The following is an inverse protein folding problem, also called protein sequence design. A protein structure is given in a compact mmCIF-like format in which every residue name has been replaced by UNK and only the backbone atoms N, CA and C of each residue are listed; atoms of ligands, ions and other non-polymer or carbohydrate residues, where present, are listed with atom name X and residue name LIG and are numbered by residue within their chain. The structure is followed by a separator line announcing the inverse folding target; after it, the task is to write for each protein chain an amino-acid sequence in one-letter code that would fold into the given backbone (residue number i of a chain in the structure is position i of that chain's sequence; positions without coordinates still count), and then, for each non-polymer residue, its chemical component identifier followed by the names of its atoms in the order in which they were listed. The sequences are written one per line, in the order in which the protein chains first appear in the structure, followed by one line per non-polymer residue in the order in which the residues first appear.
data_IF_577047596571
#
_entry.id   IF_577047596571
#
_cell.length_a   1.000
_cell.length_b   1.000
_cell.length_c   1.000
_cell.angle_alpha   90.00
_cell.angle_beta   90.00
_cell.angle_gamma   90.00
#
_symmetry.space_group_name_H-M   'P 1'
#
loop_
_entity.id
_entity.type
_entity.pdbx_description
1 polymer ?
#
# COMPACT_ATOMS: atom_id res chain seq x y z
N UNK A 1 28.81 18.63 -21.50
CA UNK A 1 27.41 17.76 -21.69
C UNK A 1 27.26 16.68 -20.90
N UNK A 2 26.72 16.70 -19.71
CA UNK A 2 27.16 15.15 -18.40
C UNK A 2 25.56 14.80 -18.85
N UNK A 3 25.39 13.66 -19.04
CA UNK A 3 24.27 13.47 -18.79
C UNK A 3 23.91 12.63 -17.63
N UNK A 4 23.38 12.88 -16.96
CA UNK A 4 22.59 11.87 -15.40
C UNK A 4 20.93 11.22 -16.36
N UNK A 5 21.90 10.18 -16.16
CA UNK A 5 20.57 8.83 -16.07
C UNK A 5 20.83 7.53 -15.34
N UNK A 6 20.84 7.83 -14.44
CA UNK A 6 20.83 6.78 -13.30
C UNK A 6 19.28 6.99 -12.38
N UNK A 7 18.60 6.27 -13.05
CA UNK A 7 16.70 5.58 -12.55
C UNK A 7 17.94 4.49 -11.84
N UNK A 8 17.82 4.28 -10.74
CA UNK A 8 18.26 2.96 -9.66
C UNK A 8 16.94 2.42 -9.65
N UNK A 9 16.67 1.78 -10.60
CA UNK A 9 15.70 0.59 -10.09
C UNK A 9 16.50 -0.34 -9.07
N UNK A 10 15.24 -0.31 -8.69
CA UNK A 10 15.79 -1.02 -7.04
C UNK A 10 15.26 -2.47 -7.83
N UNK A 11 16.40 -3.43 -7.87
CA UNK A 11 16.37 -4.70 -8.71
C UNK A 11 15.33 -5.88 -7.36
N UNK A 12 14.65 -5.98 -7.16
CA UNK A 12 14.27 -7.27 -6.55
C UNK A 12 15.20 -8.33 -5.74
N UNK A 13 15.67 -7.93 -4.74
CA UNK A 13 16.58 -9.19 -4.07
C UNK A 13 16.11 -10.89 -4.37
N UNK A 14 16.83 -11.51 -4.52
CA UNK A 14 16.74 -12.36 -5.29
C UNK A 14 15.90 -13.26 -3.98
N UNK A 15 15.52 -14.76 -4.41
CA UNK A 15 14.47 -15.19 -3.61
C UNK A 15 15.37 -16.35 -2.57
N UNK A 16 15.51 -16.16 -1.51
CA UNK A 16 16.18 -17.27 -0.66
C UNK A 16 14.92 -18.17 -0.59
N UNK A 17 16.00 -19.74 -0.56
CA UNK A 17 15.06 -20.99 -1.09
C UNK A 17 14.22 -21.62 -0.05
N UNK A 18 14.13 -20.94 1.41
CA UNK A 18 13.85 -21.39 2.80
C UNK A 18 12.24 -20.20 3.04
N UNK A 19 11.60 -20.16 3.01
CA UNK A 19 10.57 -19.93 3.38
C UNK A 19 9.31 -20.83 3.83
N UNK A 20 8.69 -21.34 4.76
CA UNK A 20 7.66 -22.16 5.29
C UNK A 20 6.37 -21.82 5.16
N UNK A 21 5.92 -20.47 4.78
CA UNK A 21 4.94 -20.29 4.41
C UNK A 21 4.55 -20.68 2.98
N UNK A 22 3.06 -21.69 3.28
CA UNK A 22 2.32 -22.29 1.93
C UNK A 22 1.73 -20.90 1.26
N UNK A 23 1.89 -21.43 -0.54
CA UNK A 23 0.95 -20.18 -1.29
C UNK A 23 -0.70 -20.42 -0.97
N UNK A 24 -1.54 -19.56 -1.16
CA UNK A 24 -2.42 -19.09 -0.70
C UNK A 24 -3.40 -20.37 -1.87
N UNK A 25 -4.54 -20.75 -1.50
CA UNK A 25 -5.49 -21.05 -2.31
C UNK A 25 -6.41 -19.84 -2.88
N UNK A 26 -6.78 -19.45 -3.85
CA UNK A 26 -7.51 -18.44 -4.29
C UNK A 26 -9.29 -18.48 -3.33
N UNK A 27 -9.11 -19.29 -3.05
CA UNK A 27 -10.59 -19.55 -2.33
C UNK A 27 -10.08 -18.38 -0.73
N UNK A 28 -8.40 -18.96 -0.45
CA UNK A 28 -8.10 -17.96 0.87
C UNK A 28 -8.29 -16.70 0.71
N UNK A 29 -7.31 -16.31 -0.86
CA UNK A 29 -7.19 -15.01 -1.12
C UNK A 29 -8.88 -14.22 -1.05
N UNK A 30 -10.01 -14.75 -1.83
CA UNK A 30 -11.25 -14.06 -1.71
C UNK A 30 -11.88 -14.20 -0.47
N UNK A 31 -11.97 -14.95 0.52
CA UNK A 31 -12.10 -14.75 1.80
C UNK A 31 -11.68 -13.82 2.86
N UNK A 32 -9.80 -13.73 2.46
CA UNK A 32 -9.25 -12.51 2.94
C UNK A 32 -9.37 -11.37 2.69
N UNK A 33 -9.91 -11.02 1.10
CA UNK A 33 -10.07 -9.52 0.57
C UNK A 33 -11.97 -9.53 1.09
N UNK A 34 -12.87 -10.58 1.37
CA UNK A 34 -14.27 -9.96 1.69
C UNK A 34 -13.29 -10.27 2.85
N UNK A 35 -13.28 -9.87 3.69
CA UNK A 35 -13.30 -9.74 5.15
C UNK A 35 -12.33 -7.96 5.67
N UNK A 36 -11.73 -8.21 4.70
CA UNK A 36 -11.17 -6.36 4.21
C UNK A 36 -12.43 -5.65 3.99
N UNK A 37 -13.01 -6.22 3.07
CA UNK A 37 -14.26 -5.32 2.38
C UNK A 37 -15.86 -5.05 3.54
N UNK A 38 -15.39 -6.29 4.39
CA UNK A 38 -17.20 -6.52 5.19
C UNK A 38 -17.42 -4.70 6.07
N UNK A 39 -18.13 -5.02 6.53
CA UNK A 39 -18.42 -3.78 7.44
C UNK A 39 -19.43 -4.41 8.66
N UNK A 40 -18.42 -3.55 9.87
CA UNK A 40 -16.76 -3.01 9.79
C UNK A 40 -15.93 -4.65 9.30
N UNK A 41 -15.02 -4.10 8.78
CA UNK A 41 -13.98 -4.98 8.57
C UNK A 41 -13.89 -6.17 10.06
N UNK A 42 -13.62 -7.34 8.96
CA UNK A 42 -13.42 -8.54 9.86
C UNK A 42 -11.37 -8.59 10.38
N UNK A 43 -11.54 -7.62 11.44
CA UNK A 43 -10.00 -7.25 12.05
C UNK A 43 -9.49 -8.87 12.56
N UNK A 44 -10.13 -9.78 13.47
CA UNK A 44 -9.72 -10.63 14.17
C UNK A 44 -9.36 -11.69 13.37
N UNK A 45 -10.06 -11.85 12.33
CA UNK A 45 -9.65 -12.84 11.59
C UNK A 45 -8.67 -12.53 10.66
N UNK A 46 -8.74 -10.99 9.85
CA UNK A 46 -7.11 -10.83 9.16
C UNK A 46 -5.84 -10.91 10.01
N UNK A 47 -6.00 -10.23 11.38
CA UNK A 47 -4.99 -10.62 12.07
C UNK A 47 -4.66 -12.11 12.06
N UNK A 48 -5.02 -13.00 12.56
CA UNK A 48 -5.30 -14.24 12.47
C UNK A 48 -4.44 -15.38 11.78
N UNK A 49 -5.50 -14.53 10.54
CA UNK A 49 -4.40 -15.03 8.50
C UNK A 49 -3.14 -14.59 8.69
N UNK A 50 -2.74 -13.37 9.15
CA UNK A 50 -1.18 -12.91 8.50
C UNK A 50 -0.58 -13.41 9.95
N UNK A 51 -0.90 -13.96 10.91
CA UNK A 51 -0.07 -14.16 11.72
C UNK A 51 0.14 -15.66 11.91
N UNK A 52 -0.54 -16.55 11.00
CA UNK A 52 -1.00 -18.50 11.02
C UNK A 52 0.67 -18.02 9.34
N UNK A 53 -0.11 -16.94 8.40
CA UNK A 53 0.66 -17.29 6.89
C UNK A 53 0.60 -15.94 6.61
N UNK A 54 2.14 -15.24 6.58
CA UNK A 54 2.48 -14.52 5.99
C UNK A 54 2.33 -14.06 3.96
N UNK A 55 2.10 -15.34 3.61
CA UNK A 55 1.67 -15.54 2.26
C UNK A 55 0.52 -14.75 2.02
N UNK A 56 -0.47 -14.37 2.75
CA UNK A 56 -1.71 -13.30 2.83
C UNK A 56 -0.88 -11.89 2.39
N UNK A 57 0.19 -11.56 3.02
CA UNK A 57 0.18 -10.20 2.34
C UNK A 57 1.58 -10.09 1.73
N UNK A 58 2.47 -11.71 1.99
CA UNK A 58 3.69 -11.29 0.20
C UNK A 58 3.85 -12.63 -0.07
N UNK A 59 4.43 -12.16 -1.63
CA UNK A 59 4.25 -13.57 -2.51
C UNK A 59 5.38 -14.33 -2.21
N UNK A 60 6.25 -15.15 -2.64
CA UNK A 60 7.76 -15.82 -2.56
C UNK A 60 8.89 -14.78 -3.13
N UNK A 61 8.29 -13.60 -4.20
CA UNK A 61 9.15 -13.06 -4.82
C UNK A 61 9.00 -11.22 -4.14
N UNK A 62 8.99 -11.45 -3.38
CA UNK A 62 8.41 -10.35 -1.96
C UNK A 62 7.23 -8.82 -2.46
N UNK A 63 6.59 -9.35 -3.14
CA UNK A 63 5.77 -8.78 -3.28
C UNK A 63 4.64 -8.84 -2.65
N UNK A 64 3.65 -7.74 -3.15
CA UNK A 64 2.55 -7.96 -2.89
C UNK A 64 1.34 -8.99 -3.21
N UNK A 65 0.72 -9.52 -2.06
CA UNK A 65 -0.29 -10.64 -2.55
C UNK A 65 -1.66 -10.43 -3.41
N UNK A 66 -1.80 -10.54 -4.54
CA UNK A 66 -3.25 -10.09 -5.28
C UNK A 66 -4.06 -10.75 -4.85
N UNK A 67 -4.92 -10.42 -4.37
CA UNK A 67 -6.39 -10.90 -3.43
C UNK A 67 -7.12 -10.44 -4.68
N UNK A 68 -7.17 -9.98 -5.83
CA UNK A 68 -8.15 -10.09 -7.02
C UNK A 68 -7.56 -9.58 -8.12
N UNK A 69 -6.91 -10.93 -8.76
CA UNK A 69 -6.23 -10.91 -10.38
C UNK A 69 -6.75 -10.37 -11.38
N UNK A 70 -7.94 -9.96 -11.32
CA UNK A 70 -8.53 -9.15 -13.11
C UNK A 70 -7.92 -7.88 -12.61
N UNK A 71 -8.32 -7.36 -11.84
CA UNK A 71 -7.52 -5.81 -11.52
C UNK A 71 -6.56 -5.60 -10.72
N UNK A 72 -5.79 -6.90 -10.83
CA UNK A 72 -4.31 -6.90 -9.59
C UNK A 72 -4.57 -5.48 -8.41
N UNK A 73 -5.74 -6.11 -7.49
CA UNK A 73 -5.39 -5.61 -6.14
C UNK A 73 -4.82 -6.35 -4.91
N UNK A 74 -3.96 -5.83 -4.75
CA UNK A 74 -3.71 -6.08 -3.17
C UNK A 74 -4.57 -5.98 -2.35
N UNK A 75 -4.11 -5.78 -0.42
CA UNK A 75 -5.23 -6.12 0.64
C UNK A 75 -5.35 -4.28 0.85
N UNK A 76 -4.28 -3.80 0.02
CA UNK A 76 -4.14 -2.01 0.60
C UNK A 76 -5.13 -1.45 -0.44
N UNK A 77 -5.26 -1.86 -1.73
CA UNK A 77 -5.97 -1.45 -2.88
C UNK A 77 -7.09 -1.90 -2.61
N UNK A 78 -7.58 -2.92 -2.10
CA UNK A 78 -9.17 -3.13 -1.34
C UNK A 78 -9.16 -2.31 -0.04
N UNK A 79 -8.59 -2.29 0.83
CA UNK A 79 -9.29 -1.55 2.00
C UNK A 79 -8.79 0.42 1.49
N UNK A 80 -8.07 0.60 0.48
CA UNK A 80 -8.64 1.70 -0.11
C UNK A 80 -9.90 2.73 -1.30
N UNK A 81 -10.29 1.29 -2.07
CA UNK A 81 -11.55 1.64 -2.80
C UNK A 81 -12.36 1.56 -1.80
N UNK A 82 -12.38 0.96 -1.00
CA UNK A 82 -13.92 0.74 0.11
C UNK A 82 -13.65 1.72 1.19
N UNK A 83 -12.59 2.28 1.61
CA UNK A 83 -12.57 3.00 3.02
C UNK A 83 -12.59 2.69 3.87
N UNK A 84 -11.80 1.37 3.99
CA UNK A 84 -12.13 0.80 5.17
C UNK A 84 -10.43 0.50 6.13
N UNK A 85 -10.51 1.79 6.41
CA UNK A 85 -9.28 2.42 7.75
C UNK A 85 -8.54 1.63 8.29
N UNK A 86 -9.26 1.19 9.25
CA UNK A 86 -8.35 -0.27 9.99
C UNK A 86 -7.70 -1.37 9.33
N UNK A 87 -8.32 -1.71 8.68
CA UNK A 87 -7.73 -2.78 7.52
C UNK A 87 -6.76 -2.35 7.20
N UNK A 88 -6.66 -1.12 6.53
CA UNK A 88 -5.15 -0.53 5.65
C UNK A 88 -4.24 0.03 7.15
N UNK A 89 -4.69 0.47 8.19
CA UNK A 89 -3.81 0.27 9.46
C UNK A 89 -2.89 -0.95 9.43
N UNK A 90 -3.72 -2.09 10.05
CA UNK A 90 -3.15 -3.11 10.14
C UNK A 90 -2.28 -4.08 8.90
N UNK A 91 -2.96 -3.93 7.69
CA UNK A 91 -1.69 -4.10 6.65
C UNK A 91 -0.58 -3.07 6.81
N UNK A 92 -0.43 -1.77 6.81
CA UNK A 92 0.49 -1.19 7.00
C UNK A 92 1.47 -1.41 7.81
N UNK A 93 0.94 -1.91 9.03
CA UNK A 93 1.52 -1.80 10.31
C UNK A 93 2.40 -3.12 10.02
N UNK A 94 2.10 -4.21 9.58
CA UNK A 94 2.30 -5.68 8.93
C UNK A 94 3.81 -5.52 8.26
N UNK A 95 3.23 -4.97 7.19
CA UNK A 95 4.36 -4.63 5.92
C UNK A 95 5.41 -3.76 6.68
N UNK A 96 5.18 -2.81 7.34
CA UNK A 96 6.32 -1.71 7.66
C UNK A 96 7.01 -2.31 8.91
N UNK A 97 6.42 -3.85 9.90
CA UNK A 97 6.80 -4.14 10.89
C UNK A 97 7.90 -5.43 10.69
N UNK A 98 7.28 -6.50 11.23
CA UNK A 98 8.31 -7.43 11.80
C UNK A 98 8.20 -8.68 10.16
N UNK A 99 7.07 -8.12 9.24
CA UNK A 99 6.79 -9.47 8.76
C UNK A 99 8.15 -9.87 7.53
N UNK A 100 9.07 -9.21 7.28
CA UNK A 100 10.29 -9.75 6.68
C UNK A 100 11.00 -10.60 7.51
N UNK A 101 11.27 -9.55 8.57
CA UNK A 101 12.18 -10.30 9.55
C UNK A 101 11.87 -11.99 10.32
N UNK A 102 9.83 -12.16 10.04
CA UNK A 102 9.64 -13.25 10.46
C UNK A 102 9.24 -14.19 8.76
N UNK A 103 9.85 -13.88 7.92
CA UNK A 103 9.90 -14.52 6.72
C UNK A 103 11.06 -15.00 6.48
N UNK A 104 12.33 -14.21 6.46
CA UNK A 104 13.31 -14.70 6.37
C UNK A 104 14.47 -14.57 8.15
N UNK A 105 14.29 -15.23 8.79
CA UNK A 105 14.64 -15.34 10.15
C UNK A 105 16.40 -15.44 10.29
N UNK A 106 16.42 -16.50 9.34
CA UNK A 106 18.13 -15.95 8.55
C UNK A 106 18.88 -14.91 8.30
N UNK A 107 18.10 -13.96 7.62
CA UNK A 107 19.38 -13.11 7.14
C UNK A 107 19.84 -11.88 8.22
N UNK A 108 20.45 -11.16 7.74
CA UNK A 108 20.65 -10.13 8.37
C UNK A 108 20.10 -8.34 8.78
N UNK A 109 19.72 -8.03 9.59
CA UNK A 109 18.92 -6.61 9.34
C UNK A 109 19.28 -5.91 8.78
N UNK A 110 20.00 -5.78 7.52
CA UNK A 110 20.06 -4.45 6.51
C UNK A 110 19.37 -5.62 5.54
N UNK A 111 19.55 -6.57 4.99
CA UNK A 111 18.71 -7.03 3.88
C UNK A 111 17.23 -7.45 4.29
N UNK A 112 16.55 -7.43 5.48
CA UNK A 112 15.73 -7.69 5.72
C UNK A 112 14.66 -6.29 5.66
N UNK A 113 15.46 -4.83 5.85
CA UNK A 113 15.45 -3.62 5.54
C UNK A 113 15.09 -3.47 4.48
N UNK A 114 15.82 -3.56 3.43
CA UNK A 114 15.96 -3.68 1.91
C UNK A 114 14.61 -4.55 1.70
N UNK A 115 14.56 -5.61 1.86
CA UNK A 115 12.87 -6.29 1.31
C UNK A 115 11.86 -5.34 1.84
N UNK A 116 12.05 -4.89 3.19
CA UNK A 116 11.02 -4.51 4.00
C UNK A 116 10.28 -2.90 2.61
N UNK A 117 11.34 -2.46 2.72
CA UNK A 117 11.19 -0.89 2.07
C UNK A 117 10.85 -1.13 0.45
N UNK A 118 11.33 -1.87 0.26
CA UNK A 118 10.47 -2.84 -1.09
C UNK A 118 9.16 -2.97 -1.19
N UNK A 119 8.92 -3.80 -0.64
CA UNK A 119 7.45 -4.43 -0.13
C UNK A 119 6.24 -3.46 -0.17
N UNK A 120 7.10 -2.57 0.83
CA UNK A 120 6.39 -1.27 1.48
C UNK A 120 5.80 0.21 -0.02
N UNK A 121 7.14 0.46 -0.53
CA UNK A 121 6.89 0.59 -1.85
C UNK A 121 5.90 0.08 -2.94
N UNK A 122 5.81 -0.93 -2.57
CA UNK A 122 4.55 -1.58 -3.83
C UNK A 122 3.51 -1.21 -3.32
N UNK A 123 3.34 -1.68 -2.44
CA UNK A 123 2.23 -1.86 -1.23
C UNK A 123 1.69 -0.62 -1.73
N UNK A 124 2.18 0.45 -1.08
CA UNK A 124 1.38 2.11 -1.38
C UNK A 124 1.29 2.77 -3.05
N UNK A 125 2.17 2.08 -4.17
CA UNK A 125 2.69 2.53 -5.11
C UNK A 125 2.12 1.64 -6.82
N UNK A 126 2.20 0.41 -6.56
CA UNK A 126 1.63 -0.57 -7.35
C UNK A 126 0.37 -0.06 -8.08
N UNK A 127 0.28 0.54 -9.08
CA UNK A 127 -0.52 0.91 -10.10
C UNK A 127 -1.65 -0.63 -10.53
N UNK A 128 -3.08 -0.70 -10.87
CA UNK A 128 -3.66 -1.60 -10.60
C UNK A 128 -3.71 -1.62 -12.23
N UNK A 129 -4.09 -2.87 -12.37
CA UNK A 129 -4.45 -3.51 -14.12
C UNK A 129 -5.39 -2.56 -14.73
N UNK A 130 -6.60 -2.34 -13.88
CA UNK A 130 -7.85 -1.61 -14.78
C UNK A 130 -7.83 -0.29 -15.33
N UNK A 131 -7.38 0.60 -14.22
CA UNK A 131 -6.63 2.78 -14.65
C UNK A 131 -5.61 2.15 -14.28
N UNK A 132 -4.65 1.97 -13.90
CA UNK A 132 -3.42 1.83 -13.16
C UNK A 132 -3.25 2.65 -12.01
N UNK A 133 -4.33 2.92 -10.99
CA UNK A 133 -4.63 3.27 -10.15
C UNK A 133 -3.81 3.02 -8.99
N UNK A 134 -3.35 3.37 -7.63
CA UNK A 134 -2.54 3.36 -7.10
C UNK A 134 -3.50 3.24 -5.81
N UNK A 135 -3.71 2.88 -4.89
CA UNK A 135 -4.68 2.95 -3.47
C UNK A 135 -4.09 4.24 -3.47
N UNK A 136 -3.53 5.43 -3.55
CA UNK A 136 -4.19 6.61 -3.49
C UNK A 136 -5.00 7.18 -4.38
N UNK A 137 -5.13 6.77 -5.73
CA UNK A 137 -6.21 6.70 -6.61
C UNK A 137 -7.42 6.63 -5.93
N UNK A 138 -7.53 5.23 -5.85
CA UNK A 138 -8.85 4.99 -5.31
C UNK A 138 -9.41 5.81 -3.92
N UNK A 139 -8.48 5.65 -3.02
CA UNK A 139 -9.03 6.61 -2.07
C UNK A 139 -9.59 8.03 -2.11
N UNK A 140 -8.92 8.55 -2.91
CA UNK A 140 -9.13 9.68 -3.76
C UNK A 140 -10.86 9.58 -4.57
N UNK A 141 -10.78 8.78 -5.37
CA UNK A 141 -11.72 8.70 -6.59
C UNK A 141 -13.19 8.68 -5.43
N UNK A 142 -12.98 7.80 -4.49
CA UNK A 142 -14.15 7.29 -3.39
C UNK A 142 -14.50 8.17 -2.29
N UNK A 143 -13.45 9.30 -2.50
CA UNK A 143 -13.75 10.40 -1.55
C UNK A 143 -13.31 9.77 -0.13
N UNK A 144 -12.57 8.94 0.26
CA UNK A 144 -12.44 8.52 1.52
C UNK A 144 -11.23 8.87 2.21
N UNK A 145 -11.29 10.92 2.99
CA UNK A 145 -10.72 11.57 3.26
C UNK A 145 -9.58 10.74 4.18
N UNK A 146 -10.30 9.76 5.29
CA UNK A 146 -9.37 9.47 6.45
C UNK A 146 -8.69 8.46 5.76
N UNK A 147 -8.27 8.09 4.53
CA UNK A 147 -7.61 6.53 4.01
C UNK A 147 -6.49 7.71 3.45
N UNK A 148 -6.78 8.59 2.14
CA UNK A 148 -6.44 9.67 1.84
C UNK A 148 -4.68 10.19 2.93
N UNK A 149 -5.64 10.54 4.11
CA UNK A 149 -4.81 11.19 4.88
C UNK A 149 -3.40 9.93 5.72
N UNK A 150 -4.20 8.77 5.53
CA UNK A 150 -3.33 7.41 6.01
C UNK A 150 -1.93 7.88 4.96
N UNK A 151 -2.99 7.37 3.84
CA UNK A 151 -1.96 6.95 2.78
C UNK A 151 -0.58 8.19 2.74
N UNK A 152 -0.95 9.90 2.51
CA UNK A 152 -0.04 10.81 2.30
C UNK A 152 0.57 10.64 3.58
N UNK A 153 0.43 10.00 4.62
CA UNK A 153 1.56 10.33 6.00
C UNK A 153 2.28 9.59 6.03
N UNK A 154 2.48 8.25 4.84
CA UNK A 154 3.99 7.87 4.59
C UNK A 154 4.46 8.63 3.57
N UNK A 155 5.94 8.70 3.70
CA UNK A 155 6.41 9.62 2.78
C UNK A 155 7.27 8.48 1.79
N UNK A 156 6.80 7.45 1.76
CA UNK A 156 7.62 6.77 0.40
C UNK A 156 6.01 6.42 -0.62
N UNK A 157 4.70 6.97 0.06
CA UNK A 157 3.66 7.44 -1.04
C UNK A 157 4.04 8.85 -2.01
N UNK A 158 4.26 7.80 -3.67
CA UNK A 158 4.33 8.27 -4.51
C UNK A 158 2.86 9.45 -4.83
N UNK A 159 2.77 11.13 -4.97
CA UNK A 159 1.95 11.95 -5.16
C UNK A 159 1.22 11.85 -6.30
N UNK A 160 3.17 12.29 -7.24
CA UNK A 160 2.78 12.56 -8.36
C UNK A 160 2.41 11.47 -9.51
N UNK A 161 2.69 10.12 -9.10
CA UNK A 161 2.31 9.37 -10.07
C UNK A 161 0.77 9.27 -10.91
N UNK A 162 0.91 9.03 -12.03
CA UNK A 162 -0.43 9.28 -12.86
C UNK A 162 -1.02 8.09 -13.29
N UNK A 163 -1.80 7.93 -13.19
CA UNK A 163 -2.87 6.60 -13.68
C UNK A 163 -2.69 6.47 -15.34
N UNK A 164 -3.32 5.54 -16.00
CA UNK A 164 -3.65 5.19 -17.83
C UNK A 164 -4.53 6.27 -18.17
N UNK A 165 -4.88 7.17 -17.92
CA UNK A 165 -5.36 8.59 -18.46
C UNK A 165 -4.49 9.66 -18.33
N UNK A 166 -2.83 9.91 -17.40
CA UNK A 166 -2.31 10.63 -17.58
C UNK A 166 -3.21 11.52 -16.38
N UNK A 167 -3.94 11.07 -15.64
CA UNK A 167 -4.30 11.58 -14.80
C UNK A 167 -3.84 11.31 -13.12
N UNK A 168 -3.46 12.26 -12.33
CA UNK A 168 -2.79 12.19 -11.19
C UNK A 168 -3.72 11.91 -9.92
N UNK A 169 -3.59 11.18 -8.88
CA UNK A 169 -4.87 10.99 -7.97
C UNK A 169 -5.60 12.53 -7.36
N UNK A 170 -4.56 13.86 -7.12
CA UNK A 170 -5.13 14.97 -6.81
C UNK A 170 -6.32 15.69 -7.60
N UNK A 171 -5.94 14.73 -9.42
CA UNK A 171 -6.92 15.61 -10.37
C UNK A 171 -8.55 14.86 -10.26
N UNK A 172 -8.42 13.62 -9.96
CA UNK A 172 -9.72 12.44 -9.90
C UNK A 172 -10.43 12.47 -8.52
N UNK A 173 -10.40 13.84 -7.49
CA UNK A 173 -11.05 13.67 -6.35
C UNK A 173 -12.45 13.46 -6.64
N UNK A 174 -13.02 12.55 -5.77
CA UNK A 174 -14.92 12.20 -5.38
C UNK A 174 -15.16 11.68 -6.77
N UNK A 175 -14.46 11.92 -7.80
CA UNK A 175 -15.14 11.08 -9.42
C UNK A 175 -15.89 10.19 -9.09
N UNK A 176 -15.93 9.20 -7.57
CA UNK A 176 -16.90 7.68 -8.17
C UNK A 176 -16.96 7.91 -6.55
N UNK A 177 -17.18 9.00 -5.90
CA UNK A 177 -17.77 9.19 -4.39
C UNK A 177 -19.12 8.39 -4.89
N UNK A 178 -19.95 7.90 -3.67
CA UNK A 178 -21.32 7.26 -3.80
C UNK A 178 -22.44 8.67 -3.08
N UNK A 179 -21.35 9.62 -2.51
CA UNK A 179 -22.17 10.12 -1.87
C UNK A 179 -21.59 11.73 -2.29
N UNK A 180 -22.10 12.65 -2.83
CA UNK A 180 -21.65 14.29 -2.76
C UNK A 180 -21.30 14.76 -1.76
N UNK A 181 -20.28 14.79 -1.19
CA UNK A 181 -19.61 15.70 0.25
C UNK A 181 -18.81 17.16 0.12
N UNK A 182 -19.82 17.90 -0.14
CA UNK A 182 -18.59 19.16 -0.76
C UNK A 182 -17.30 19.84 0.43
N UNK A 183 -17.70 19.03 1.70
CA UNK A 183 -16.45 19.48 2.65
C UNK A 183 -15.72 18.43 2.48
N UNK A 184 -16.09 17.33 2.04
CA UNK A 184 -14.70 16.12 1.97
C UNK A 184 -13.96 16.34 0.51
N UNK A 185 -14.63 17.02 -0.24
CA UNK A 185 -14.01 17.11 -1.69
C UNK A 185 -13.35 18.07 -1.22
N UNK A 186 -13.48 19.18 -1.02
CA UNK A 186 -13.00 20.33 -0.78
C UNK A 186 -11.68 20.32 0.15
N UNK A 187 -11.87 18.96 1.17
CA UNK A 187 -10.63 19.31 2.18
C UNK A 187 -9.90 18.20 1.68
N UNK A 188 -10.18 17.43 0.45
CA UNK A 188 -9.05 16.67 -0.57
C UNK A 188 -8.71 17.24 -1.44
N UNK A 189 -8.98 18.56 -1.68
CA UNK A 189 -8.44 19.20 -2.97
C UNK A 189 -7.72 20.13 -2.35
N UNK A 190 -7.40 20.72 -1.11
CA UNK A 190 -6.89 22.05 -0.61
C UNK A 190 -5.86 21.01 0.45
N UNK A 191 -5.77 20.16 0.17
CA UNK A 191 -4.59 19.04 0.64
C UNK A 191 -3.39 19.77 -0.15
N UNK A 192 -2.51 20.10 0.79
CA UNK A 192 -1.19 20.11 0.59
C UNK A 192 -0.51 18.63 -0.14
N UNK A 193 -0.70 18.55 -1.59
CA UNK A 193 -0.11 17.55 -2.56
C UNK A 193 1.22 17.23 -2.43
N UNK A 194 2.04 18.64 -2.16
CA UNK A 194 3.74 18.73 -2.15
C UNK A 194 4.15 18.31 -1.38
N UNK A 195 3.84 17.53 0.19
CA UNK A 195 4.18 17.30 1.45
C UNK A 195 5.29 16.30 1.67
N UNK A 196 6.09 16.23 0.55
CA UNK A 196 7.63 15.23 0.09
C UNK A 196 8.84 15.83 1.01
N UNK A 197 8.77 17.60 1.00
CA UNK A 197 9.92 18.11 1.19
C UNK A 197 10.31 18.51 2.54
N UNK A 198 9.29 18.36 3.65
CA UNK A 198 9.76 19.11 4.30
C UNK A 198 9.81 18.17 5.82
N UNK A 199 9.25 16.82 5.82
CA UNK A 199 9.64 15.95 7.26
C UNK A 199 10.93 15.88 8.05
N UNK A 200 12.45 16.58 7.03
CA UNK A 200 13.48 16.31 7.74
C UNK A 200 13.65 17.34 8.62
N UNK A 201 12.51 19.10 9.31
CA UNK A 201 12.37 19.63 10.06
C UNK A 201 12.68 18.81 11.63
N UNK A 202 12.10 17.85 12.00
CA UNK A 202 11.48 17.41 12.82
C UNK A 202 13.03 16.87 13.88
N UNK A 203 13.82 16.18 13.26
CA UNK A 203 15.40 16.25 13.38
C UNK A 203 16.25 16.80 14.05
N UNK A 204 15.90 18.07 14.18
CA UNK A 204 17.18 19.33 14.46
C UNK A 204 16.41 20.56 15.47
N UNK A 205 15.54 19.74 16.37
CA UNK A 205 15.64 20.69 17.64
C UNK A 205 16.43 20.22 18.84
N UNK A 206 17.20 21.24 18.95
CA UNK A 206 18.46 21.33 19.69
C UNK A 206 17.84 20.73 21.30
N UNK A 207 18.65 20.15 21.64
CA UNK A 207 18.16 19.79 23.55
C UNK A 207 18.18 20.97 24.26
#
# INVERSE_FOLDING_TARGET
VVTVSDSVLLSSPKPSEKCEFKSLKPQEEVKFRKAIEANPSDLAFLVTCIEENARYLVTPSDTPTILQQGQRHNALHAAARHGKLEAARLVLAQVTGGLMARMYPEEDRAMNSRRREFLVDMYLNLPDKAGGDTPLHLAVKFGHLAMVRLLCSDHQTRTDMTNKFGEQAASVVCSRAKENDPDKEREIRERDWTFRYHSNSWLNQPR
#
